data_IF_818671211818
#
_entry.id   IF_818671211818
#
_cell.length_a   1.000
_cell.length_b   1.000
_cell.length_c   1.000
_cell.angle_alpha   90.00
_cell.angle_beta   90.00
_cell.angle_gamma   90.00
#
_symmetry.space_group_name_H-M   'P 1'
#
loop_
_entity.id
_entity.type
_entity.pdbx_description
1 polymer ?
#
# COMPACT_ATOMS: atom_id res chain seq x y z
N UNK A 1 4.75 -21.34 0.36
CA UNK A 1 4.00 -20.73 0.44
C UNK A 1 4.66 -19.95 -1.03
N UNK A 2 3.80 -19.54 -2.28
CA UNK A 2 3.87 -19.06 -3.08
C UNK A 2 3.75 -17.11 -2.82
N UNK A 3 4.91 -16.46 -3.45
CA UNK A 3 4.71 -14.95 -3.02
C UNK A 3 3.20 -14.41 -3.30
N UNK A 4 2.56 -14.96 -4.48
CA UNK A 4 1.22 -14.43 -4.62
C UNK A 4 0.37 -14.40 -3.37
N UNK A 5 0.28 -15.93 -3.03
CA UNK A 5 -0.24 -16.19 -1.56
C UNK A 5 -0.23 -15.17 -0.50
N UNK A 6 1.39 -14.95 -0.44
CA UNK A 6 1.73 -13.75 0.63
C UNK A 6 1.15 -12.76 0.16
N UNK A 7 1.19 -12.25 -0.93
CA UNK A 7 0.59 -10.95 -1.44
C UNK A 7 -0.61 -10.84 -0.99
N UNK A 8 -1.70 -11.73 -1.70
CA UNK A 8 -3.14 -11.85 -1.34
C UNK A 8 -3.26 -11.48 0.26
N UNK A 9 -2.64 -12.74 1.33
CA UNK A 9 -2.82 -12.63 2.43
C UNK A 9 -2.31 -11.51 2.91
N UNK A 10 -1.69 -10.60 2.77
CA UNK A 10 -1.12 -9.10 3.08
C UNK A 10 -2.20 -8.29 2.79
N UNK A 11 -2.62 -7.92 1.77
CA UNK A 11 -3.86 -7.56 0.86
C UNK A 11 -5.08 -7.40 1.12
N UNK A 12 -5.89 -8.73 1.87
CA UNK A 12 -6.75 -9.02 3.13
C UNK A 12 -6.57 -8.45 4.30
N UNK A 13 -5.40 -8.56 4.66
CA UNK A 13 -5.33 -7.95 6.30
C UNK A 13 -5.56 -6.84 6.09
N UNK A 14 -4.65 -6.01 5.35
CA UNK A 14 -4.51 -4.56 5.21
C UNK A 14 -6.05 -3.35 4.83
N UNK A 15 -6.29 -4.39 4.25
CA UNK A 15 -7.60 -3.67 3.69
C UNK A 15 -8.64 -4.23 4.76
N UNK A 16 -8.63 -5.04 5.60
CA UNK A 16 -9.75 -5.44 6.76
C UNK A 16 -8.98 -4.30 7.92
N UNK A 17 -7.93 -3.90 7.97
CA UNK A 17 -7.37 -3.42 9.16
C UNK A 17 -7.84 -1.76 8.81
N UNK A 18 -7.50 -1.51 7.48
CA UNK A 18 -8.00 0.11 7.33
C UNK A 18 -9.58 0.05 7.44
N UNK A 19 -10.06 -0.77 6.99
CA UNK A 19 -11.39 -0.41 6.91
C UNK A 19 -12.20 -0.59 8.55
N UNK A 20 -11.57 -0.71 9.60
CA UNK A 20 -11.44 -0.68 10.84
C UNK A 20 -11.36 0.78 11.55
N UNK A 21 -10.44 0.92 10.89
CA UNK A 21 -10.18 2.35 11.69
C UNK A 21 -10.69 3.30 10.65
N UNK A 22 -11.20 3.30 9.64
CA UNK A 22 -12.55 4.16 8.60
C UNK A 22 -13.78 4.25 9.69
N UNK A 23 -14.40 3.15 10.03
CA UNK A 23 -15.48 2.95 10.62
C UNK A 23 -15.34 4.19 11.67
N UNK A 24 -13.99 4.20 12.33
CA UNK A 24 -13.59 5.25 13.82
C UNK A 24 -13.53 6.50 13.61
N UNK A 25 -12.71 6.63 12.38
CA UNK A 25 -12.39 7.74 11.68
C UNK A 25 -12.81 8.65 10.21
N UNK A 26 -13.98 9.27 10.74
CA UNK A 26 -14.48 9.82 8.84
C UNK A 26 -13.30 10.75 8.23
N UNK A 27 -12.37 11.19 8.43
CA UNK A 27 -11.29 11.93 8.21
C UNK A 27 -10.43 10.92 7.49
N UNK A 28 -10.36 9.55 7.67
CA UNK A 28 -9.31 8.52 7.40
C UNK A 28 -10.12 7.88 6.09
N UNK A 29 -11.58 7.19 6.28
CA UNK A 29 -12.75 7.14 5.31
C UNK A 29 -12.36 7.94 4.18
N UNK A 30 -12.16 9.22 3.88
CA UNK A 30 -11.80 9.28 2.78
C UNK A 30 -10.87 9.12 1.92
N UNK A 31 -9.59 8.72 3.29
CA UNK A 31 -8.14 8.30 2.03
C UNK A 31 -8.46 6.68 2.29
N UNK A 32 -9.32 6.19 2.50
CA UNK A 32 -9.28 4.61 2.73
C UNK A 32 -8.03 4.20 1.22
N UNK A 33 -8.52 4.11 0.44
CA UNK A 33 -7.91 3.79 -0.80
C UNK A 33 -6.65 4.46 -0.80
N UNK A 34 -6.52 5.25 -1.08
CA UNK A 34 -4.90 5.96 -1.20
C UNK A 34 -4.15 5.35 0.26
N UNK A 35 -4.11 5.03 1.33
CA UNK A 35 -3.64 4.36 2.39
C UNK A 35 -3.57 3.15 2.32
N UNK A 36 -4.62 2.27 1.91
CA UNK A 36 -4.57 0.78 1.66
C UNK A 36 -3.52 0.67 0.69
N UNK A 37 -3.70 1.32 -0.43
CA UNK A 37 -2.62 0.99 -1.41
C UNK A 37 -1.29 1.08 -1.19
N UNK A 38 -0.70 2.22 -0.46
CA UNK A 38 0.37 2.89 0.20
C UNK A 38 0.83 1.57 1.10
N UNK A 39 -0.05 1.29 2.08
CA UNK A 39 0.30 0.19 2.89
C UNK A 39 0.61 -1.18 2.00
N UNK A 40 -0.03 -1.57 1.11
CA UNK A 40 0.28 -2.68 0.67
C UNK A 40 1.18 -2.72 -0.48
N UNK A 41 1.71 -1.74 -1.00
CA UNK A 41 2.57 -1.14 -1.69
C UNK A 41 4.03 -1.53 -0.69
N UNK A 42 4.27 -0.59 0.36
CA UNK A 42 5.37 -0.69 0.90
C UNK A 42 5.43 -2.32 1.92
N UNK A 43 4.74 -2.90 2.39
CA UNK A 43 4.69 -4.36 2.69
C UNK A 43 5.39 -5.38 1.81
N UNK A 44 4.63 -4.97 0.69
CA UNK A 44 4.79 -6.05 -0.56
C UNK A 44 6.14 -5.59 -1.31
N UNK A 45 6.84 -4.46 -1.24
CA UNK A 45 8.08 -4.41 -1.59
C UNK A 45 9.16 -4.82 -0.45
N UNK A 46 8.82 -4.77 0.87
CA UNK A 46 9.76 -5.43 1.88
C UNK A 46 9.61 -6.95 1.59
N UNK A 47 8.47 -7.34 1.86
CA UNK A 47 8.30 -8.85 1.58
C UNK A 47 9.52 -9.24 0.08
N UNK A 48 9.24 -8.78 -0.84
CA UNK A 48 10.02 -8.90 -1.94
C UNK A 48 11.16 -8.85 -2.12
N UNK A 49 11.60 -7.56 -1.37
CA UNK A 49 13.39 -7.23 -1.45
C UNK A 49 13.80 -8.37 -0.86
N UNK A 50 13.23 -8.90 0.48
CA UNK A 50 13.85 -9.66 1.77
C UNK A 50 13.96 -11.37 0.73
N UNK A 51 13.45 -11.28 0.18
CA UNK A 51 12.75 -12.84 -0.58
C UNK A 51 13.84 -12.61 -1.76
N UNK A 52 14.06 -11.63 -2.84
CA UNK A 52 14.85 -12.00 -4.50
C UNK A 52 15.93 -10.75 -4.05
N UNK A 53 16.32 -9.95 -2.86
CA UNK A 53 17.67 -9.14 -2.94
C UNK A 53 17.22 -8.12 -4.29
N UNK A 54 16.57 -7.81 -4.55
CA UNK A 54 16.26 -7.01 -5.66
C UNK A 54 15.17 -5.69 -5.60
N UNK A 55 15.88 -4.50 -5.59
CA UNK A 55 15.12 -3.33 -5.02
C UNK A 55 14.44 -3.02 -6.25
N UNK A 56 15.11 -3.00 -7.31
CA UNK A 56 14.25 -2.26 -8.72
C UNK A 56 13.35 -3.25 -8.45
N UNK A 57 13.00 -4.44 -8.37
CA UNK A 57 12.20 -5.17 -8.95
C UNK A 57 11.04 -5.37 -8.05
N UNK A 58 11.63 -5.05 -6.88
CA UNK A 58 10.66 -5.18 -5.74
C UNK A 58 9.93 -3.75 -5.52
N UNK A 59 10.17 -2.28 -5.88
CA UNK A 59 9.46 -1.42 -6.24
C UNK A 59 8.90 -1.38 -7.13
N UNK A 60 8.88 -2.02 -8.54
CA UNK A 60 8.42 -2.29 -9.63
C UNK A 60 7.18 -2.64 -9.32
N UNK A 61 7.01 -3.99 -8.69
CA UNK A 61 5.83 -4.93 -8.30
C UNK A 61 5.32 -4.23 -7.47
N UNK A 62 5.40 -3.66 -6.47
CA UNK A 62 4.40 -2.53 -5.52
C UNK A 62 4.21 -1.53 -6.69
N UNK A 63 4.63 -0.92 -7.00
CA UNK A 63 3.98 0.11 -8.08
C UNK A 63 2.85 -0.73 -8.99
N UNK A 64 3.09 -1.95 -9.55
CA UNK A 64 2.14 -2.70 -10.44
C UNK A 64 0.58 -3.30 -9.65
N UNK A 65 1.10 -3.16 -8.46
CA UNK A 65 -0.07 -3.84 -7.41
C UNK A 65 -0.80 -3.02 -7.03
N UNK A 66 -0.59 -1.35 -6.39
CA UNK A 66 -1.36 -0.39 -5.96
C UNK A 66 -1.66 0.61 -6.76
N UNK A 67 -2.09 0.33 -8.19
CA UNK A 67 -2.78 0.84 -9.11
C UNK A 67 -1.65 1.73 -10.14
N UNK A 68 -0.60 1.15 -9.96
CA UNK A 68 0.76 2.18 -10.61
C UNK A 68 1.73 2.89 -10.02
N UNK A 69 2.55 2.77 -9.86
CA UNK A 69 3.99 3.58 -9.52
C UNK A 69 3.07 5.12 -9.55
N UNK A 70 2.25 5.72 -10.39
CA UNK A 70 1.87 7.30 -10.79
C UNK A 70 0.74 7.35 -9.22
N UNK A 71 0.00 6.63 -9.24
CA UNK A 71 -0.88 6.54 -8.21
C UNK A 71 -0.21 6.39 -6.62
N UNK A 72 0.70 5.62 -6.68
CA UNK A 72 1.91 5.36 -5.07
C UNK A 72 2.69 6.80 -5.03
N UNK A 73 3.22 7.63 -6.03
CA UNK A 73 3.27 8.78 -6.00
C UNK A 73 2.43 9.75 -5.47
N UNK A 74 1.04 9.96 -6.37
CA UNK A 74 0.10 10.86 -5.86
C UNK A 74 -0.24 10.71 -4.87
N UNK A 75 -0.84 9.70 -4.36
CA UNK A 75 -1.10 9.12 -3.16
C UNK A 75 -0.08 9.48 -1.36
N UNK A 76 1.02 9.22 -1.74
CA UNK A 76 1.88 10.30 -1.00
C UNK A 76 1.98 11.44 -1.59
N UNK A 77 2.14 12.20 -2.13
CA UNK A 77 1.89 13.80 -2.28
C UNK A 77 0.87 14.47 -1.75
N UNK A 78 -0.52 13.67 -1.88
CA UNK A 78 -1.51 13.93 -1.56
C UNK A 78 -2.28 13.76 -0.15
N UNK A 79 -1.56 12.79 0.44
CA UNK A 79 -1.48 12.50 2.20
C UNK A 79 0.01 13.88 2.67
N UNK A 80 0.88 13.76 2.39
CA UNK A 80 1.82 14.89 2.30
C UNK A 80 1.26 16.36 2.44
N UNK A 81 0.62 17.18 1.26
CA UNK A 81 -0.18 18.14 0.81
C UNK A 81 -1.14 18.19 1.87
N UNK A 82 -1.94 17.69 2.47
CA UNK A 82 -2.59 17.90 3.50
C UNK A 82 -2.89 17.99 4.44
N UNK A 83 -1.31 17.87 5.62
CA UNK A 83 -0.58 18.21 6.59
C UNK A 83 -0.13 19.30 6.75
N UNK A 84 -0.23 19.94 5.75
CA UNK A 84 0.23 21.43 5.11
C UNK A 84 -0.75 22.84 5.73
N UNK A 85 -2.01 22.84 5.91
CA UNK A 85 -3.36 23.69 5.91
C UNK A 85 -3.83 23.36 6.91
#
# INVERSE_FOLDING_TARGET
MDITTIMTLVTILVTYVCGLIAKKHPKFNNKLIPVQNLLIGIIVAIINYIMTKDFNASIMVAGLLTGGAYDLGKNINDLLKKEGN
#
